data_IF_232741907988
#
_entry.id   IF_232741907988
#
_cell.length_a   1.000
_cell.length_b   1.000
_cell.length_c   1.000
_cell.angle_alpha   90.00
_cell.angle_beta   90.00
_cell.angle_gamma   90.00
#
_symmetry.space_group_name_H-M   'P 1'
#
loop_
_entity.id
_entity.type
_entity.pdbx_description
1 polymer ?
#
# COMPACT_ATOMS: atom_id res chain seq x y z
N UNK A 1 6.98 10.63 12.54
CA UNK A 1 5.66 10.67 12.00
C UNK A 1 5.24 9.87 12.73
N UNK A 2 3.97 9.66 12.52
CA UNK A 2 2.89 8.56 12.86
C UNK A 2 2.83 6.96 12.95
N UNK A 3 2.80 6.05 13.53
CA UNK A 3 2.86 4.69 13.48
C UNK A 3 1.16 4.14 13.36
N UNK A 4 1.15 3.83 12.79
CA UNK A 4 -0.74 2.81 12.71
C UNK A 4 -0.14 1.66 12.94
N UNK A 5 -0.83 0.92 13.98
CA UNK A 5 -0.89 -0.55 14.35
C UNK A 5 -1.96 -1.09 13.91
N UNK A 6 -2.06 -1.81 13.37
CA UNK A 6 -3.02 -2.74 12.92
C UNK A 6 -3.23 -4.30 13.20
N UNK A 7 -4.51 -4.66 13.44
CA UNK A 7 -4.70 -5.96 14.27
C UNK A 7 -5.70 -6.99 13.28
N UNK A 8 -5.24 -8.04 13.26
CA UNK A 8 -6.34 -9.47 12.39
C UNK A 8 -6.79 -10.27 13.22
N UNK A 9 -8.02 -10.70 13.07
CA UNK A 9 -8.12 -11.76 13.71
C UNK A 9 -8.35 -13.38 13.01
N UNK A 10 -7.62 -14.08 13.66
CA UNK A 10 -7.61 -15.21 13.20
C UNK A 10 -8.64 -16.20 13.99
N UNK A 11 -9.84 -16.77 13.54
CA UNK A 11 -9.90 -18.53 14.41
C UNK A 11 -8.85 -19.57 14.47
N UNK A 12 -9.40 -20.71 15.58
CA UNK A 12 -8.40 -21.25 15.91
C UNK A 12 -8.03 -22.50 14.38
N UNK A 13 -9.11 -22.24 13.99
CA UNK A 13 -9.38 -23.18 12.47
C UNK A 13 -8.20 -22.84 11.66
N UNK A 14 -8.70 -20.87 11.22
CA UNK A 14 -7.73 -20.28 10.23
C UNK A 14 -6.32 -20.81 10.70
N UNK A 15 -5.81 -20.29 12.43
CA UNK A 15 -4.01 -20.41 12.53
C UNK A 15 -3.67 -21.89 12.39
N UNK A 16 -4.76 -22.83 12.51
CA UNK A 16 -3.87 -24.33 12.21
C UNK A 16 -3.86 -24.36 10.48
N UNK A 17 -4.78 -23.61 9.67
CA UNK A 17 -4.13 -23.92 8.13
C UNK A 17 -2.85 -23.22 8.15
N UNK A 18 -2.75 -22.28 8.12
CA UNK A 18 -1.85 -21.50 8.34
C UNK A 18 -0.59 -22.28 8.87
N UNK A 19 -0.53 -22.81 9.61
CA UNK A 19 0.50 -23.54 10.66
C UNK A 19 0.78 -24.67 9.58
N UNK A 20 0.11 -25.46 8.70
CA UNK A 20 0.31 -26.67 8.19
C UNK A 20 1.04 -26.29 6.92
N UNK A 21 0.86 -24.54 6.36
CA UNK A 21 1.19 -23.92 4.90
C UNK A 21 2.78 -23.30 5.32
N UNK A 22 2.90 -22.92 6.10
CA UNK A 22 4.09 -21.73 6.32
C UNK A 22 4.88 -22.34 7.11
N UNK A 23 6.47 -21.93 6.80
CA UNK A 23 7.20 -22.19 7.73
C UNK A 23 7.52 -21.34 8.88
N UNK A 24 7.10 -20.45 9.18
CA UNK A 24 6.85 -19.50 10.78
C UNK A 24 6.22 -20.65 11.30
N UNK A 25 6.20 -20.69 12.57
CA UNK A 25 5.38 -21.17 13.68
C UNK A 25 4.54 -20.06 13.73
N UNK A 26 2.84 -20.37 13.42
CA UNK A 26 1.85 -18.84 13.35
C UNK A 26 0.83 -19.85 14.92
N UNK A 27 1.59 -20.76 15.79
CA UNK A 27 0.32 -20.97 16.39
C UNK A 27 0.96 -20.24 18.00
N UNK A 28 1.46 -18.84 17.77
CA UNK A 28 2.55 -18.08 18.54
C UNK A 28 2.47 -17.27 17.85
N UNK A 29 1.83 -15.92 18.89
CA UNK A 29 1.90 -14.60 18.53
C UNK A 29 3.25 -13.90 17.58
N UNK A 30 4.11 -14.43 18.40
CA UNK A 30 5.55 -13.65 17.58
C UNK A 30 5.88 -14.35 16.23
N UNK A 31 5.29 -15.80 15.79
CA UNK A 31 5.49 -16.34 14.65
C UNK A 31 4.79 -15.66 13.42
N UNK A 32 3.25 -15.05 13.51
CA UNK A 32 2.40 -14.70 13.36
C UNK A 32 2.37 -13.70 13.03
N UNK A 33 2.73 -12.32 13.81
CA UNK A 33 2.89 -11.33 13.75
C UNK A 33 4.62 -10.83 12.65
N UNK A 34 5.55 -11.53 12.81
CA UNK A 34 6.54 -11.58 11.97
C UNK A 34 6.12 -11.82 10.46
N UNK A 35 5.47 -12.90 10.19
CA UNK A 35 5.21 -13.15 8.89
C UNK A 35 3.88 -12.40 8.08
N UNK A 36 3.01 -12.00 9.24
CA UNK A 36 2.29 -10.55 8.61
C UNK A 36 2.95 -9.34 8.19
N UNK A 37 3.68 -9.22 9.06
CA UNK A 37 4.43 -8.12 8.55
C UNK A 37 5.79 -7.84 7.49
N UNK A 38 6.03 -9.37 7.29
CA UNK A 38 7.13 -9.35 6.00
C UNK A 38 5.91 -9.35 4.77
N UNK A 39 4.89 -10.08 4.84
CA UNK A 39 3.83 -10.05 3.80
C UNK A 39 3.32 -8.32 3.43
N UNK A 40 3.06 -7.02 4.55
CA UNK A 40 2.55 -6.36 4.38
C UNK A 40 3.78 -5.65 3.78
N UNK A 41 5.00 -5.86 4.07
CA UNK A 41 6.05 -4.62 4.05
C UNK A 41 6.87 -5.11 1.97
N UNK A 42 6.58 -6.51 2.05
CA UNK A 42 6.61 -7.01 0.90
C UNK A 42 5.37 -5.74 -0.59
N UNK A 43 4.12 -5.96 0.08
CA UNK A 43 3.27 -5.27 -0.62
C UNK A 43 3.44 -3.88 -0.68
N UNK A 44 4.25 -3.01 0.46
CA UNK A 44 4.34 -2.09 0.49
C UNK A 44 5.16 -1.73 -0.35
N UNK A 45 5.82 -2.18 -0.35
CA UNK A 45 7.34 -2.11 -1.13
C UNK A 45 7.28 -2.07 -3.32
N UNK A 46 6.03 -3.17 -3.27
CA UNK A 46 5.75 -3.28 -4.58
C UNK A 46 4.82 -1.91 -5.17
N UNK A 47 3.81 -1.76 -3.86
CA UNK A 47 3.29 0.16 -3.96
C UNK A 47 4.03 0.78 -4.33
N UNK A 48 4.64 1.08 -3.74
CA UNK A 48 6.05 2.28 -3.76
C UNK A 48 6.47 2.47 -5.36
N UNK A 49 6.88 0.89 -5.26
CA UNK A 49 7.56 1.07 -6.88
C UNK A 49 6.51 1.88 -7.84
N UNK A 50 5.37 1.48 -7.79
CA UNK A 50 4.19 1.62 -8.86
C UNK A 50 3.88 3.11 -8.60
N UNK A 51 3.91 3.61 -8.09
CA UNK A 51 3.86 4.96 -7.03
C UNK A 51 4.90 5.83 -7.91
N UNK A 52 5.84 5.50 -7.26
CA UNK A 52 7.16 6.55 -7.38
C UNK A 52 7.55 6.40 -8.94
N UNK A 53 7.10 5.14 -9.90
CA UNK A 53 7.57 5.19 -11.12
C UNK A 53 6.06 6.11 -12.05
N UNK A 54 4.69 5.84 -11.49
CA UNK A 54 4.29 6.83 -11.60
C UNK A 54 3.73 7.85 -11.57
N UNK A 55 4.35 8.40 -10.49
CA UNK A 55 4.04 10.12 -9.85
C UNK A 55 5.22 10.60 -10.40
N UNK A 56 6.64 10.09 -10.81
CA UNK A 56 7.65 10.62 -11.36
C UNK A 56 7.36 11.22 -12.48
N UNK A 57 6.44 10.32 -13.58
CA UNK A 57 6.47 10.28 -14.75
C UNK A 57 5.00 11.76 -14.78
N UNK A 58 4.30 11.66 -14.03
CA UNK A 58 3.13 12.96 -13.99
C UNK A 58 3.56 14.10 -13.47
N UNK A 59 5.19 14.19 -12.56
CA UNK A 59 5.70 15.41 -12.20
C UNK A 59 6.19 15.65 -13.04
N UNK A 60 7.01 15.11 -14.30
CA UNK A 60 7.64 15.87 -15.20
C UNK A 60 6.83 16.16 -16.32
N UNK A 61 5.65 15.30 -16.41
CA UNK A 61 4.93 15.99 -17.43
C UNK A 61 4.12 17.26 -17.24
N UNK A 62 3.84 17.75 -15.98
CA UNK A 62 3.48 18.91 -14.85
C UNK A 62 4.22 20.31 -15.23
N UNK A 63 4.06 21.16 -16.54
CA UNK A 63 4.57 22.17 -16.83
C UNK A 63 4.61 23.13 -15.31
N UNK A 64 3.34 23.33 -14.78
CA UNK A 64 3.43 23.95 -13.41
C UNK A 64 3.98 23.32 -12.14
N UNK A 65 4.42 22.23 -12.21
CA UNK A 65 5.20 21.52 -11.31
C UNK A 65 7.06 22.23 -11.09
N UNK A 66 7.47 23.03 -10.65
CA UNK A 66 8.79 23.50 -10.88
C UNK A 66 10.05 23.23 -9.89
N UNK A 67 9.60 22.37 -8.77
CA UNK A 67 10.21 21.99 -7.76
C UNK A 67 10.85 20.57 -7.97
N UNK A 68 12.14 20.57 -7.37
CA UNK A 68 12.80 19.03 -7.61
C UNK A 68 11.96 17.78 -6.94
N UNK A 69 12.18 16.78 -7.67
CA UNK A 69 10.94 15.82 -7.32
C UNK A 69 12.08 15.07 -6.18
N UNK A 70 11.62 15.33 -5.27
CA UNK A 70 12.13 14.20 -3.87
C UNK A 70 13.01 12.81 -4.33
N UNK A 71 13.80 12.48 -3.94
CA UNK A 71 14.45 11.00 -4.27
C UNK A 71 14.24 10.45 -2.53
N UNK A 72 13.99 11.28 -1.58
CA UNK A 72 13.72 10.26 -0.43
C UNK A 72 11.84 9.66 -0.52
N UNK A 73 11.80 8.33 -0.07
CA UNK A 73 10.51 8.26 -0.06
C UNK A 73 9.12 9.02 0.91
N UNK A 74 10.07 9.11 2.19
CA UNK A 74 8.77 9.95 2.83
C UNK A 74 8.60 10.95 2.39
N UNK A 75 9.61 12.19 1.91
CA UNK A 75 9.38 13.26 1.04
C UNK A 75 8.10 13.20 -0.55
N UNK A 76 8.91 12.08 -0.83
CA UNK A 76 7.89 11.93 -2.34
C UNK A 76 6.73 11.42 -1.88
N UNK A 77 6.34 10.41 -1.14
CA UNK A 77 4.77 10.42 -0.46
C UNK A 77 4.16 11.48 -0.34
N UNK A 78 5.02 12.35 0.60
CA UNK A 78 4.30 13.46 1.17
C UNK A 78 3.30 14.31 0.36
N UNK A 79 4.56 15.05 -0.84
CA UNK A 79 4.81 15.83 -2.06
C UNK A 79 3.21 14.77 -2.93
N UNK A 80 3.40 13.86 -2.96
CA UNK A 80 2.12 13.43 -4.25
C UNK A 80 0.88 13.43 -3.29
N UNK A 81 1.09 13.07 -1.90
CA UNK A 81 -0.45 12.47 -1.19
C UNK A 81 -0.88 14.37 -0.59
N UNK A 82 -0.25 15.37 -0.88
CA UNK A 82 -0.54 16.62 -0.65
C UNK A 82 -1.33 17.30 -1.97
N UNK A 83 -0.79 16.79 -2.92
CA UNK A 83 -1.39 17.63 -4.36
C UNK A 83 -3.32 17.48 -4.48
N UNK A 84 -4.02 18.42 -4.96
CA UNK A 84 -5.13 18.62 -4.87
C UNK A 84 -5.60 17.60 -6.07
N UNK A 85 -4.50 17.17 -6.98
CA UNK A 85 -4.79 15.98 -7.90
C UNK A 85 -4.65 14.58 -7.42
N UNK A 86 -4.15 14.25 -6.32
CA UNK A 86 -3.86 13.17 -5.86
C UNK A 86 -5.28 12.55 -5.53
N UNK A 87 -5.37 11.14 -5.85
CA UNK A 87 -6.72 9.94 -5.31
C UNK A 87 -6.40 8.99 -5.22
N UNK A 88 -6.61 8.41 -4.01
CA UNK A 88 -6.07 6.97 -4.04
C UNK A 88 -6.96 6.46 -4.73
N UNK A 89 -6.27 4.93 -4.34
CA UNK A 89 -7.27 3.81 -5.33
C UNK A 89 -8.76 3.55 -5.45
N UNK A 90 -9.16 3.75 -3.79
CA UNK A 90 -10.90 4.10 -4.01
C UNK A 90 -11.71 5.09 -4.70
N UNK A 91 -10.61 5.91 -4.36
CA UNK A 91 -11.37 7.66 -5.09
C UNK A 91 -11.47 7.10 -6.23
N UNK A 92 -10.62 6.73 -7.08
CA UNK A 92 -10.00 6.52 -8.55
C UNK A 92 -11.60 5.53 -9.31
N UNK A 93 -11.17 4.80 -8.31
CA UNK A 93 -12.26 3.77 -8.81
C UNK A 93 -13.71 4.05 -9.00
N UNK A 94 -13.95 5.05 -7.46
CA UNK A 94 -15.43 5.21 -7.38
C UNK A 94 -15.58 6.99 -8.12
N UNK A 95 -14.77 6.96 -9.04
CA UNK A 95 -15.06 8.50 -9.84
C UNK A 95 -14.61 7.62 -11.09
N UNK A 96 -14.64 6.06 -11.36
CA UNK A 96 -14.39 5.71 -12.83
C UNK A 96 -16.17 5.51 -13.23
N UNK A 97 -16.60 5.89 -14.53
CA UNK A 97 -17.73 5.50 -14.94
C UNK A 97 -18.12 3.66 -15.66
N UNK A 98 -16.95 3.30 -15.69
CA UNK A 98 -16.44 1.89 -16.30
C UNK A 98 -16.51 1.08 -15.20
N UNK A 99 -16.03 1.58 -13.90
CA UNK A 99 -16.00 0.62 -13.01
C UNK A 99 -17.79 0.48 -12.65
N UNK A 100 -18.45 1.52 -12.54
CA UNK A 100 -19.68 1.76 -12.15
C UNK A 100 -20.65 0.49 -13.11
N UNK A 101 -20.14 0.98 -14.18
CA UNK A 101 -20.94 0.04 -15.09
C UNK A 101 -20.80 -1.29 -15.20
N UNK A 102 -19.31 -1.93 -14.48
CA UNK A 102 -18.88 -3.69 -14.97
C UNK A 102 -19.49 -3.63 -13.00
N UNK A 103 -19.63 -3.22 -12.40
CA UNK A 103 -20.30 -3.76 -11.12
C UNK A 103 -21.90 -3.52 -11.48
N UNK A 104 -22.91 -2.93 -12.11
CA UNK A 104 -23.92 -2.98 -12.02
C UNK A 104 -24.40 -4.49 -12.60
#
# INVERSE_FOLDING_TARGET
MANHTKTITLSDEEQKILSDSLYNDVSNNNGLDAWIQAAVDGKINNCWKRMRTEWTQKLMDDDSFTDPIPSNQADFVNLVTARSDYKNRKQRDDASPKNKGLKG
#
